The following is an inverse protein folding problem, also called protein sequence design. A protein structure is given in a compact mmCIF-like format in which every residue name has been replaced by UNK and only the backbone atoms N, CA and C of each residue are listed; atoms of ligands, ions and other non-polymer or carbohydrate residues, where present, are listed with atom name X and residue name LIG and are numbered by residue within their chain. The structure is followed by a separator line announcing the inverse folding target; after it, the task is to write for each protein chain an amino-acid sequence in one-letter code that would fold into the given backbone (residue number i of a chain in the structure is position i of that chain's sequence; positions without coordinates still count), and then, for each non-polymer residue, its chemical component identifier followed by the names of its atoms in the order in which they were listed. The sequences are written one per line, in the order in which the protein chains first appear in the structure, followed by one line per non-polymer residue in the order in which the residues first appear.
data_IF_384238149966
#
_entry.id   IF_384238149966
#
_cell.length_a   1.000
_cell.length_b   1.000
_cell.length_c   1.000
_cell.angle_alpha   90.00
_cell.angle_beta   90.00
_cell.angle_gamma   90.00
#
_symmetry.space_group_name_H-M   'P 1'
#
loop_
_entity.id
_entity.type
_entity.pdbx_description
1 polymer ?
#
# COMPACT_ATOMS: atom_id res chain seq x y z
N UNK A 1 -16.35 36.62 29.96
CA UNK A 1 -18.18 36.97 30.00
C UNK A 1 -18.62 35.77 29.82
N UNK A 2 -19.28 35.15 30.37
CA UNK A 2 -20.55 33.77 30.33
C UNK A 2 -21.74 34.10 29.55
N UNK A 3 -21.79 33.20 28.57
CA UNK A 3 -22.66 33.81 27.03
C UNK A 3 -24.40 32.37 27.25
N UNK A 4 -25.11 32.82 28.00
CA UNK A 4 -26.05 31.96 27.90
C UNK A 4 -27.63 32.52 27.71
N UNK A 5 -28.37 31.65 26.92
CA UNK A 5 -30.04 31.71 26.69
C UNK A 5 -30.95 31.36 27.78
N UNK A 6 -31.58 31.86 28.59
CA UNK A 6 -32.42 31.06 29.54
C UNK A 6 -33.92 31.44 28.20
N UNK A 7 -34.41 30.45 28.10
CA UNK A 7 -35.63 30.39 27.87
C UNK A 7 -36.16 30.44 26.28
N UNK A 8 -35.79 29.36 25.45
CA UNK A 8 -36.12 28.54 24.40
C UNK A 8 -35.84 29.33 22.77
N UNK A 9 -35.48 30.59 23.17
CA UNK A 9 -35.05 31.64 21.82
C UNK A 9 -33.61 31.14 21.77
N UNK A 10 -33.44 30.45 20.64
CA UNK A 10 -32.04 30.25 19.79
C UNK A 10 -31.60 31.56 19.09
N UNK A 11 -30.94 32.41 20.00
CA UNK A 11 -30.25 33.79 19.77
C UNK A 11 -29.00 33.48 18.82
N UNK A 12 -28.71 34.16 18.41
CA UNK A 12 -27.15 34.41 17.60
C UNK A 12 -26.19 35.85 18.14
N UNK A 13 -25.14 35.49 18.37
CA UNK A 13 -23.77 35.98 18.98
C UNK A 13 -22.64 36.27 18.15
N UNK A 14 -22.41 37.79 17.60
CA UNK A 14 -21.24 37.84 16.89
C UNK A 14 -20.00 38.43 17.81
N UNK A 15 -19.31 37.93 17.58
CA UNK A 15 -17.87 38.41 18.49
C UNK A 15 -17.15 39.34 17.04
N UNK A 16 -16.47 40.12 17.68
CA UNK A 16 -16.27 41.44 16.18
C UNK A 16 -14.70 41.79 16.68
N UNK A 17 -14.35 41.07 17.45
CA UNK A 17 -12.62 41.31 17.65
C UNK A 17 -11.99 40.48 19.09
N UNK A 18 -10.50 40.17 19.24
CA UNK A 18 -10.08 39.85 20.45
C UNK A 18 -11.35 39.62 21.94
N UNK A 19 -10.99 38.35 22.04
CA UNK A 19 -11.46 38.49 23.82
C UNK A 19 -11.56 37.47 24.32
N UNK A 20 -11.79 36.75 25.76
CA UNK A 20 -12.11 35.85 26.46
C UNK A 20 -13.48 36.01 26.68
N UNK A 21 -14.18 34.36 26.24
CA UNK A 21 -15.30 34.10 26.76
C UNK A 21 -15.13 33.03 27.39
N UNK A 22 -16.34 32.93 28.52
CA UNK A 22 -16.56 31.80 29.31
C UNK A 22 -17.39 30.83 28.46
N UNK A 23 -18.29 30.17 29.37
CA UNK A 23 -19.16 28.88 28.61
C UNK A 23 -19.98 29.55 27.75
N UNK A 24 -20.33 28.97 26.83
CA UNK A 24 -21.17 29.26 25.47
C UNK A 24 -22.29 28.38 25.02
N UNK A 25 -23.66 28.24 25.78
CA UNK A 25 -24.59 27.41 26.11
C UNK A 25 -26.15 27.96 25.33
N UNK A 26 -26.63 26.99 25.18
CA UNK A 26 -28.22 27.49 25.02
C UNK A 26 -28.54 28.30 23.45
N UNK A 27 -27.33 28.88 23.16
CA UNK A 27 -27.44 29.71 21.69
C UNK A 27 -27.82 28.96 20.32
N UNK A 28 -28.31 29.71 19.50
CA UNK A 28 -28.04 28.56 17.94
C UNK A 28 -26.69 29.24 17.24
N UNK A 29 -26.07 30.16 17.29
CA UNK A 29 -24.89 30.44 16.40
C UNK A 29 -24.01 31.49 17.31
N UNK A 30 -22.60 31.26 16.96
CA UNK A 30 -21.60 31.69 17.74
C UNK A 30 -20.58 31.93 16.67
N UNK A 31 -20.54 33.21 16.25
CA UNK A 31 -19.90 33.64 14.50
C UNK A 31 -18.95 34.60 15.35
N UNK A 32 -17.49 34.36 15.08
CA UNK A 32 -16.55 34.91 14.89
C UNK A 32 -15.92 35.73 14.04
N UNK A 33 -16.41 37.11 13.86
CA UNK A 33 -16.34 37.95 12.53
C UNK A 33 -15.07 38.76 12.66
N UNK A 34 -14.14 39.39 13.65
CA UNK A 34 -13.58 40.06 14.04
C UNK A 34 -11.77 39.45 14.46
N UNK A 35 -10.92 40.24 13.52
CA UNK A 35 -9.86 39.31 13.61
C UNK A 35 -9.04 39.71 15.03
N UNK A 36 -8.25 38.98 15.20
CA UNK A 36 -7.97 38.52 16.63
C UNK A 36 -7.97 37.21 17.40
N UNK A 37 -7.23 37.19 18.35
CA UNK A 37 -7.37 35.61 19.61
C UNK A 37 -8.93 35.45 20.30
N UNK A 38 -9.86 35.17 20.09
CA UNK A 38 -10.69 34.39 20.73
C UNK A 38 -10.90 33.40 21.67
N UNK A 39 -10.55 33.37 22.73
CA UNK A 39 -10.66 32.45 23.77
C UNK A 39 -11.78 32.12 24.05
N UNK A 40 -12.11 30.45 24.28
CA UNK A 40 -14.00 30.10 24.87
C UNK A 40 -13.03 29.17 25.62
N UNK A 41 -13.24 29.69 27.53
CA UNK A 41 -12.84 28.77 28.73
C UNK A 41 -14.46 28.33 28.93
N UNK A 42 -14.21 27.13 29.05
CA UNK A 42 -15.00 26.22 29.12
C UNK A 42 -15.93 25.30 27.93
N UNK A 43 -16.82 24.36 28.00
CA UNK A 43 -17.53 23.70 27.30
C UNK A 43 -18.36 24.11 26.70
N UNK A 44 -19.08 24.32 25.41
CA UNK A 44 -19.47 25.05 24.79
C UNK A 44 -20.78 24.11 24.30
N UNK A 45 -21.81 24.65 23.93
CA UNK A 45 -22.95 23.65 23.22
C UNK A 45 -23.94 24.73 22.22
N UNK A 46 -23.88 25.94 21.46
CA UNK A 46 -23.87 26.68 20.87
C UNK A 46 -24.44 25.72 19.48
N UNK A 47 -25.42 25.69 19.05
CA UNK A 47 -25.85 24.60 17.81
C UNK A 47 -24.56 25.00 16.38
N UNK A 48 -24.20 25.93 16.26
CA UNK A 48 -22.53 26.20 15.33
C UNK A 48 -22.06 27.08 16.05
N UNK A 49 -20.70 26.51 16.04
CA UNK A 49 -20.02 27.37 15.87
C UNK A 49 -19.22 27.87 14.68
N UNK A 50 -18.71 29.32 14.27
CA UNK A 50 -18.80 29.87 12.79
C UNK A 50 -17.44 30.35 12.50
N UNK A 51 -16.17 30.38 12.18
CA UNK A 51 -15.19 31.63 12.09
C UNK A 51 -15.52 31.97 10.54
N UNK A 52 -15.81 32.97 10.18
CA UNK A 52 -15.75 33.41 8.96
C UNK A 52 -14.50 34.16 8.53
N UNK A 53 -13.61 34.82 9.45
CA UNK A 53 -12.59 35.49 8.56
C UNK A 53 -11.04 35.05 8.84
N UNK A 54 -9.95 35.64 7.70
CA UNK A 54 -8.63 34.72 7.92
C UNK A 54 -7.92 35.04 9.14
N UNK A 55 -8.35 36.48 9.41
CA UNK A 55 -7.59 36.94 10.90
C UNK A 55 -8.12 36.00 12.05
N UNK A 56 -9.24 35.56 12.29
CA UNK A 56 -9.61 35.35 13.62
C UNK A 56 -8.95 33.97 14.23
N UNK A 57 -8.39 33.77 15.50
CA UNK A 57 -7.80 32.45 15.97
C UNK A 57 -8.71 31.85 17.19
N UNK A 58 -9.02 31.23 16.67
CA UNK A 58 -10.63 30.84 18.20
C UNK A 58 -9.75 29.33 18.93
N UNK A 59 -9.50 29.18 20.27
CA UNK A 59 -9.47 28.38 20.93
C UNK A 59 -10.52 28.24 21.32
N UNK A 60 -11.22 26.64 22.09
CA UNK A 60 -11.97 26.46 22.78
C UNK A 60 -11.45 25.29 23.71
N UNK A 61 -11.22 25.92 24.99
CA UNK A 61 -10.42 24.64 25.76
C UNK A 61 -11.51 23.56 26.34
N UNK A 62 -12.11 23.63 26.33
CA UNK A 62 -13.69 22.98 27.31
C UNK A 62 -14.51 21.61 25.92
N UNK A 63 -13.79 22.46 24.94
CA UNK A 63 -14.18 21.66 23.74
C UNK A 63 -15.63 22.01 22.81
N UNK A 64 -15.84 21.28 22.12
CA UNK A 64 -17.07 21.96 21.67
C UNK A 64 -17.98 21.01 20.86
N UNK A 65 -19.50 20.64 21.66
CA UNK A 65 -20.05 19.58 21.51
C UNK A 65 -21.31 19.24 20.21
N UNK A 66 -21.33 20.63 19.26
CA UNK A 66 -22.14 20.76 18.46
C UNK A 66 -21.12 21.31 17.28
N UNK A 67 -21.81 21.70 16.27
CA UNK A 67 -21.20 21.62 15.01
C UNK A 67 -20.32 22.58 14.87
N UNK A 68 -19.25 22.70 13.89
CA UNK A 68 -18.21 23.88 13.82
C UNK A 68 -18.12 24.02 12.22
N UNK A 69 -17.59 24.86 11.38
CA UNK A 69 -17.70 25.55 10.37
C UNK A 69 -16.58 26.82 10.35
N UNK A 70 -15.36 26.29 9.98
CA UNK A 70 -13.86 27.01 9.77
C UNK A 70 -13.63 27.83 8.63
N UNK A 71 -14.42 29.01 8.50
CA UNK A 71 -14.25 29.33 7.07
C UNK A 71 -12.84 29.92 6.69
N UNK A 72 -12.13 31.00 7.01
CA UNK A 72 -10.72 31.32 6.73
C UNK A 72 -9.86 31.28 7.80
N UNK A 73 -10.75 31.57 8.93
CA UNK A 73 -9.64 31.92 10.03
C UNK A 73 -8.51 29.92 10.55
N UNK A 74 -8.57 30.00 11.85
CA UNK A 74 -8.22 29.09 12.73
C UNK A 74 -9.38 28.55 13.72
N UNK A 75 -9.07 27.42 14.24
CA UNK A 75 -9.94 26.95 15.56
C UNK A 75 -9.21 25.61 15.47
N UNK A 76 -8.69 25.81 16.92
CA UNK A 76 -8.58 24.53 17.84
C UNK A 76 -9.17 24.56 18.96
N UNK A 77 -10.01 22.83 18.91
CA UNK A 77 -10.71 22.69 19.54
C UNK A 77 -11.27 21.15 19.65
N UNK A 78 -11.58 20.30 20.18
CA UNK A 78 -12.09 18.88 19.99
C UNK A 78 -13.88 19.07 19.68
N UNK A 79 -14.40 18.75 18.97
CA UNK A 79 -15.82 18.82 17.88
C UNK A 79 -16.44 17.62 18.05
N UNK A 80 -17.35 17.11 19.20
CA UNK A 80 -18.06 16.26 18.79
C UNK A 80 -19.29 15.95 17.82
N UNK A 81 -19.64 17.16 17.40
CA UNK A 81 -20.35 17.48 16.26
C UNK A 81 -19.55 16.92 15.03
N UNK A 82 -19.99 17.76 13.85
CA UNK A 82 -19.65 17.75 12.35
C UNK A 82 -18.91 19.23 12.29
N UNK A 83 -17.74 18.90 11.27
CA UNK A 83 -16.79 19.96 11.36
C UNK A 83 -16.80 20.37 9.63
N UNK A 84 -17.09 21.73 9.43
CA UNK A 84 -16.65 22.31 8.17
C UNK A 84 -16.01 22.44 7.53
N UNK A 85 -14.97 22.60 6.66
CA UNK A 85 -13.77 23.42 6.73
C UNK A 85 -13.71 23.96 5.54
N UNK A 86 -13.15 25.47 5.48
CA UNK A 86 -13.47 25.98 4.24
C UNK A 86 -11.95 26.70 3.59
N UNK A 87 -11.14 27.64 3.25
CA UNK A 87 -9.96 27.78 3.53
C UNK A 87 -8.82 27.64 4.60
N UNK A 88 -9.48 28.19 5.46
CA UNK A 88 -8.90 28.02 6.73
C UNK A 88 -7.85 26.68 7.65
N UNK A 89 -7.89 26.37 8.96
CA UNK A 89 -7.11 25.48 9.41
C UNK A 89 -8.17 25.15 10.66
N UNK A 90 -8.80 23.75 10.53
CA UNK A 90 -9.18 23.31 11.98
C UNK A 90 -7.89 22.45 12.55
N UNK A 91 -8.13 22.28 13.95
CA UNK A 91 -6.96 21.38 14.77
C UNK A 91 -8.01 20.62 16.03
N UNK A 92 -7.74 19.80 16.13
CA UNK A 92 -8.42 18.96 17.66
C UNK A 92 -9.03 17.85 16.65
N UNK A 93 -9.97 16.98 17.84
CA UNK A 93 -10.16 15.95 17.21
C UNK A 93 -11.97 16.38 17.21
N UNK A 94 -12.70 15.39 16.24
CA UNK A 94 -13.85 15.07 15.73
C UNK A 94 -14.41 13.63 15.57
N UNK A 95 -15.91 14.24 16.74
CA UNK A 95 -16.43 12.74 16.64
C UNK A 95 -17.25 12.06 15.59
N UNK A 96 -17.73 13.68 15.10
CA UNK A 96 -18.63 13.39 13.86
C UNK A 96 -18.02 13.92 12.45
N UNK A 97 -18.65 13.71 11.61
CA UNK A 97 -17.85 14.06 9.79
C UNK A 97 -17.05 14.93 9.78
N UNK A 98 -16.06 15.29 9.05
CA UNK A 98 -15.08 15.98 8.75
C UNK A 98 -15.70 16.11 7.01
N UNK A 99 -15.88 17.93 6.65
CA UNK A 99 -16.36 17.85 5.30
C UNK A 99 -15.32 19.05 4.79
N UNK A 100 -14.66 18.89 3.70
CA UNK A 100 -14.21 20.44 3.30
C UNK A 100 -15.28 21.11 2.40
N UNK A 101 -15.19 21.95 2.34
CA UNK A 101 -15.98 23.27 1.40
C UNK A 101 -15.60 23.81 -0.24
N UNK A 102 -13.95 24.10 0.94
CA UNK A 102 -12.78 24.10 -0.82
C UNK A 102 -11.35 23.55 -0.17
N UNK A 103 -10.56 24.47 -0.15
CA UNK A 103 -9.06 23.78 -0.28
C UNK A 103 -8.89 24.74 1.58
N UNK A 104 -8.73 24.07 2.09
CA UNK A 104 -8.20 23.92 3.76
C UNK A 104 -7.40 23.00 4.27
N UNK A 105 -7.48 22.81 5.34
CA UNK A 105 -6.38 21.81 6.70
C UNK A 105 -7.41 21.74 7.89
N UNK A 106 -7.22 20.26 7.93
CA UNK A 106 -7.29 19.69 9.26
C UNK A 106 -6.40 19.09 9.99
N UNK A 107 -5.74 19.65 11.07
CA UNK A 107 -4.84 18.96 12.46
C UNK A 107 -5.39 18.27 13.09
N UNK A 108 -5.64 16.69 13.14
CA UNK A 108 -6.15 16.09 14.16
C UNK A 108 -5.12 14.84 14.33
N UNK A 109 -5.72 14.52 15.68
CA UNK A 109 -5.38 12.68 16.10
C UNK A 109 -6.88 11.57 15.57
N UNK A 110 -7.95 12.12 15.61
CA UNK A 110 -9.35 11.47 15.91
C UNK A 110 -9.87 11.87 14.65
N UNK A 111 -10.32 11.61 13.75
CA UNK A 111 -12.01 11.65 13.31
C UNK A 111 -12.77 10.11 12.98
N UNK A 112 -13.70 10.20 13.66
CA UNK A 112 -14.92 8.71 14.44
C UNK A 112 -15.83 8.84 12.96
N UNK A 113 -15.97 9.89 12.64
CA UNK A 113 -17.47 10.47 11.36
C UNK A 113 -16.50 10.21 10.28
N UNK A 114 -16.85 10.10 9.19
CA UNK A 114 -16.57 10.58 7.85
C UNK A 114 -15.89 11.53 7.33
N UNK A 115 -14.19 11.35 6.71
CA UNK A 115 -13.71 12.37 6.03
C UNK A 115 -14.35 12.18 4.74
N UNK A 116 -14.71 13.49 3.92
CA UNK A 116 -15.08 13.90 2.54
C UNK A 116 -14.27 15.36 2.17
N UNK A 117 -13.46 15.00 1.11
CA UNK A 117 -12.81 15.93 0.78
C UNK A 117 -13.43 16.50 -0.68
N UNK A 118 -14.60 16.49 -1.01
CA UNK A 118 -15.75 16.75 -1.94
C UNK A 118 -14.79 17.31 -3.31
N UNK A 119 -13.55 16.58 -3.83
CA UNK A 119 -12.89 17.00 -4.80
C UNK A 119 -11.64 18.33 -4.29
N UNK A 120 -11.90 18.78 -3.30
CA UNK A 120 -11.04 20.13 -2.57
C UNK A 120 -9.28 19.32 -2.72
N UNK A 121 -8.54 20.65 -2.92
CA UNK A 121 -7.17 20.20 -2.52
C UNK A 121 -6.97 20.62 -1.67
N UNK A 122 -7.74 19.86 -0.38
CA UNK A 122 -7.58 19.84 1.45
C UNK A 122 -6.66 19.26 1.58
N UNK A 123 -6.09 19.15 2.74
CA UNK A 123 -5.36 18.40 3.57
C UNK A 123 -5.82 18.28 4.90
N UNK A 124 -5.55 16.61 4.80
CA UNK A 124 -5.63 16.21 6.96
C UNK A 124 -4.38 15.62 7.31
N UNK A 125 -3.55 16.75 8.31
CA UNK A 125 -3.05 15.74 8.79
C UNK A 125 -3.18 14.86 9.83
N UNK A 126 -2.57 13.91 10.12
CA UNK A 126 -2.76 12.35 10.91
C UNK A 126 -1.58 12.96 12.01
N UNK A 127 -1.78 12.80 13.23
CA UNK A 127 -0.64 13.07 14.31
C UNK A 127 -0.86 11.60 14.47
N UNK A 128 0.44 11.21 15.51
CA UNK A 128 0.60 9.87 15.93
C UNK A 128 -0.42 9.70 17.10
N UNK A 129 -0.86 8.04 16.56
CA UNK A 129 -1.66 7.16 17.26
C UNK A 129 -2.85 7.82 16.67
N UNK A 130 -2.93 8.60 15.41
CA UNK A 130 -4.37 8.67 14.79
C UNK A 130 -5.17 7.62 14.58
N UNK A 131 -6.22 8.16 14.65
CA UNK A 131 -7.57 7.16 14.43
C UNK A 131 -8.44 7.79 13.25
N UNK A 132 -8.56 7.48 11.97
CA UNK A 132 -9.60 7.84 10.79
C UNK A 132 -10.67 6.64 10.85
N UNK A 133 -11.92 6.81 10.92
CA UNK A 133 -12.52 6.14 9.85
C UNK A 133 -12.56 5.71 8.18
N UNK A 134 -13.79 6.49 7.65
CA UNK A 134 -13.80 6.30 6.21
C UNK A 134 -13.31 7.56 5.73
N UNK A 135 -12.10 7.53 4.27
CA UNK A 135 -11.69 9.12 4.10
C UNK A 135 -12.07 8.57 2.98
N UNK A 136 -13.12 9.80 2.31
CA UNK A 136 -13.42 9.83 0.67
C UNK A 136 -13.31 10.93 0.25
N UNK A 137 -13.01 11.68 -1.20
CA UNK A 137 -13.30 12.09 -1.93
C UNK A 137 -14.70 12.14 -2.85
N UNK A 138 -15.94 12.94 -2.35
CA UNK A 138 -17.26 12.42 -3.45
C UNK A 138 -17.31 12.85 -4.73
N UNK A 139 -16.66 14.23 -4.90
CA UNK A 139 -17.00 15.10 -6.54
C UNK A 139 -15.53 14.22 -7.28
N UNK A 140 -14.74 14.70 -7.29
CA UNK A 140 -13.28 14.14 -7.86
C UNK A 140 -11.91 14.22 -6.92
N UNK A 141 -11.47 12.96 -7.99
CA UNK A 141 -9.75 12.22 -7.22
C UNK A 141 -9.28 13.57 -6.77
N UNK A 142 -9.46 14.14 -5.40
CA UNK A 142 -8.57 15.26 -4.83
C UNK A 142 -8.17 15.02 -2.91
N UNK A 143 -7.43 15.70 -2.52
CA UNK A 143 -6.95 15.77 -1.31
C UNK A 143 -5.60 15.01 -1.15
N UNK A 144 -4.91 15.73 0.43
CA UNK A 144 -3.77 15.47 0.52
C UNK A 144 -4.40 14.39 1.97
N UNK A 145 -4.20 13.46 2.09
CA UNK A 145 -3.82 12.55 3.45
C UNK A 145 -2.41 12.52 3.98
N UNK A 146 -2.32 12.87 4.76
CA UNK A 146 -0.86 12.41 5.32
C UNK A 146 -0.95 12.42 7.16
N UNK A 147 0.14 11.00 7.13
CA UNK A 147 0.43 10.79 8.15
C UNK A 147 1.86 10.87 8.32
N UNK A 148 1.78 11.86 10.11
CA UNK A 148 3.14 12.24 10.35
C UNK A 148 3.51 11.84 11.80
N UNK A 149 2.90 10.26 12.15
CA UNK A 149 3.26 9.33 13.03
C UNK A 149 2.10 8.29 12.69
N UNK A 150 1.71 7.29 13.31
CA UNK A 150 1.17 5.74 13.63
C UNK A 150 -0.21 6.17 13.44
N UNK A 151 -0.99 5.33 12.88
CA UNK A 151 -2.25 5.52 12.56
C UNK A 151 -2.90 4.40 12.23
N UNK A 152 -4.30 4.07 12.44
CA UNK A 152 -5.22 2.96 11.85
C UNK A 152 -6.26 3.80 11.07
N UNK A 153 -6.52 3.49 9.79
CA UNK A 153 -7.79 3.62 9.15
C UNK A 153 -8.72 2.56 9.10
N UNK A 154 -9.82 2.40 10.05
CA UNK A 154 -11.09 1.12 10.18
C UNK A 154 -11.64 1.03 8.72
N UNK A 155 -12.17 2.90 8.47
CA UNK A 155 -13.02 2.24 6.63
C UNK A 155 -12.21 2.58 5.20
N UNK A 156 -13.41 2.39 4.70
CA UNK A 156 -12.54 2.66 3.22
C UNK A 156 -11.77 4.35 2.72
N UNK A 157 -10.61 4.26 2.03
CA UNK A 157 -10.22 4.98 1.56
C UNK A 157 -10.34 5.03 -0.10
N UNK A 158 -11.32 6.21 -0.35
CA UNK A 158 -11.40 6.36 -1.68
C UNK A 158 -11.46 7.51 -2.02
N UNK A 159 -10.92 7.60 -3.71
CA UNK A 159 -11.14 8.71 -4.52
C UNK A 159 -9.95 9.63 -3.88
N UNK A 160 -8.89 9.89 -3.35
CA UNK A 160 -7.74 10.09 -2.39
C UNK A 160 -6.58 10.53 -3.74
N UNK A 161 -6.08 12.08 -3.80
CA UNK A 161 -5.35 12.11 -4.86
C UNK A 161 -4.33 12.01 -4.19
N UNK A 162 -3.55 12.38 -3.11
CA UNK A 162 -2.17 11.70 -2.34
C UNK A 162 -2.79 11.26 -0.97
N UNK A 163 -2.03 10.35 -0.77
CA UNK A 163 -1.56 9.64 0.12
C UNK A 163 0.21 9.64 0.79
N UNK A 164 0.20 10.10 1.94
CA UNK A 164 1.71 10.56 2.48
C UNK A 164 1.62 9.71 3.84
N UNK A 165 2.44 9.04 4.00
CA UNK A 165 2.57 7.91 5.28
C UNK A 165 4.47 8.37 5.10
N UNK A 166 4.26 9.46 6.23
CA UNK A 166 5.83 10.23 6.73
C UNK A 166 6.16 9.67 8.18
N UNK A 167 5.32 8.77 9.12
CA UNK A 167 5.45 8.26 10.04
C UNK A 167 7.12 7.90 10.72
N UNK A 168 7.61 8.85 10.87
CA UNK A 168 9.03 8.99 12.05
C UNK A 168 9.37 7.43 12.76
N UNK A 169 10.42 6.77 12.52
CA UNK A 169 10.83 6.21 13.65
C UNK A 169 9.72 4.53 13.75
N UNK A 170 9.74 4.01 12.56
CA UNK A 170 9.42 3.06 12.42
C UNK A 170 7.72 2.61 13.00
N UNK A 171 7.37 3.62 12.70
CA UNK A 171 5.83 3.45 13.38
C UNK A 171 5.32 3.05 11.89
N UNK A 172 4.14 2.53 12.33
CA UNK A 172 2.83 1.81 11.49
C UNK A 172 1.74 2.90 10.86
N UNK A 173 0.86 2.73 10.17
CA UNK A 173 -0.08 3.27 9.64
C UNK A 173 -0.87 1.49 8.89
N UNK A 174 -1.98 1.68 9.83
CA UNK A 174 -2.42 0.42 9.17
C UNK A 174 -3.67 1.02 8.69
N UNK A 175 -3.99 0.35 7.62
CA UNK A 175 -5.21 0.37 6.37
C UNK A 175 -6.04 -0.43 6.19
N UNK A 176 -7.09 -0.89 7.46
CA UNK A 176 -8.14 -1.97 7.57
C UNK A 176 -9.06 -2.51 6.35
N UNK A 177 -9.28 -1.86 5.30
CA UNK A 177 -10.46 -1.68 4.30
C UNK A 177 -9.26 -1.09 2.83
N UNK A 178 -10.36 -1.31 2.02
CA UNK A 178 -9.69 -0.83 0.63
C UNK A 178 -9.13 0.53 0.60
N UNK A 179 -7.91 0.69 0.04
CA UNK A 179 -7.23 1.90 -0.73
C UNK A 179 -7.72 2.10 -1.95
N UNK A 180 -7.89 3.36 -2.26
CA UNK A 180 -8.03 3.99 -3.64
C UNK A 180 -7.26 5.38 -3.56
N UNK A 181 -6.28 5.57 -4.72
CA UNK A 181 -5.87 7.19 -4.38
C UNK A 181 -4.58 7.30 -5.65
N UNK A 182 -4.56 8.48 -6.22
CA UNK A 182 -3.81 8.37 -7.38
C UNK A 182 -2.13 8.33 -6.90
N UNK A 183 -1.87 8.56 -6.10
CA UNK A 183 -0.65 8.50 -5.24
C UNK A 183 -0.43 7.98 -4.12
N UNK A 184 0.50 6.90 -3.72
CA UNK A 184 1.21 6.87 -2.10
C UNK A 184 2.95 7.37 -2.07
N UNK A 185 2.94 8.14 -1.11
CA UNK A 185 4.12 7.71 -0.63
C UNK A 185 4.50 7.08 0.73
N UNK A 186 5.95 6.73 0.67
CA UNK A 186 6.34 6.52 2.03
C UNK A 186 7.34 6.48 2.48
N UNK A 187 7.49 7.39 3.63
CA UNK A 187 8.94 8.00 4.13
C UNK A 187 9.29 7.86 5.42
N UNK A 188 10.41 8.06 5.66
CA UNK A 188 11.22 7.91 7.10
C UNK A 188 11.21 6.63 7.70
N UNK A 189 11.39 5.32 6.96
CA UNK A 189 11.35 3.61 7.70
C UNK A 189 9.82 3.92 8.20
N UNK A 190 8.75 4.26 7.49
CA UNK A 190 7.40 4.44 7.89
C UNK A 190 6.79 3.24 7.41
N UNK A 191 5.77 2.40 8.08
CA UNK A 191 5.27 1.35 7.15
C UNK A 191 3.68 1.48 6.83
N UNK A 192 3.33 1.35 5.94
CA UNK A 192 2.09 1.38 5.44
C UNK A 192 1.24 0.01 5.34
N UNK A 193 1.12 -0.36 6.15
CA UNK A 193 0.15 -1.64 6.73
C UNK A 193 -1.41 -2.15 5.44
N UNK A 194 -1.42 -2.68 4.92
CA UNK A 194 -2.58 -2.97 4.10
C UNK A 194 -2.96 -4.37 4.27
N UNK A 195 -4.18 -4.34 4.74
CA UNK A 195 -4.98 -5.50 5.24
C UNK A 195 -6.23 -5.57 4.49
N UNK A 196 -6.35 -5.54 3.00
CA UNK A 196 -7.34 -5.26 1.79
C UNK A 196 -6.69 -4.68 0.74
N UNK A 197 -6.92 -4.64 -0.20
CA UNK A 197 -6.69 -4.14 -1.53
C UNK A 197 -6.09 -2.97 -1.63
N UNK A 198 -5.13 -2.11 -2.56
CA UNK A 198 -4.42 -1.34 -2.95
C UNK A 198 -4.66 -1.00 -4.71
N UNK A 199 -5.44 -0.06 -4.50
CA UNK A 199 -5.29 0.66 -5.73
C UNK A 199 -4.92 1.68 -6.20
N UNK A 200 -3.70 1.71 -6.65
CA UNK A 200 -2.91 3.40 -6.77
C UNK A 200 -2.60 3.75 -8.37
N UNK A 201 -3.71 4.68 -9.47
CA UNK A 201 -3.68 5.14 -10.58
C UNK A 201 -2.49 5.59 -10.87
N UNK A 202 -1.76 6.37 -10.18
CA UNK A 202 -0.57 7.08 -10.24
C UNK A 202 0.83 6.04 -9.90
N UNK A 203 1.72 6.17 -9.38
CA UNK A 203 2.52 5.79 -8.46
C UNK A 203 2.72 5.71 -7.31
N UNK A 204 3.58 4.71 -6.79
CA UNK A 204 3.84 4.67 -5.13
C UNK A 204 5.64 4.80 -5.55
N UNK A 205 5.79 5.72 -4.47
CA UNK A 205 7.50 6.31 -4.36
C UNK A 205 8.03 5.95 -3.02
N UNK A 206 8.86 5.20 -2.71
CA UNK A 206 9.62 5.50 -1.45
C UNK A 206 11.03 6.84 -1.38
N UNK A 207 10.13 6.80 -0.16
CA UNK A 207 11.71 8.03 0.08
C UNK A 207 12.25 7.40 1.42
N UNK A 208 13.46 8.28 1.52
CA UNK A 208 14.28 7.46 2.81
C UNK A 208 14.00 6.22 3.76
N UNK A 209 13.53 5.08 2.75
CA UNK A 209 13.39 3.48 3.65
C UNK A 209 12.00 3.46 3.98
N UNK A 210 11.09 3.82 3.44
CA UNK A 210 9.77 3.35 3.43
C UNK A 210 9.49 2.46 2.88
N UNK A 211 8.18 1.46 3.97
CA UNK A 211 7.40 0.02 3.54
C UNK A 211 6.55 0.18 3.31
N UNK A 212 6.05 -0.80 2.38
CA UNK A 212 4.81 -1.24 2.06
C UNK A 212 4.54 -2.57 2.39
N UNK A 213 3.35 -2.70 3.42
CA UNK A 213 3.46 -4.07 4.30
C UNK A 213 1.77 -4.55 3.54
N UNK A 214 1.63 -5.92 3.13
CA UNK A 214 0.27 -6.87 2.84
C UNK A 214 0.32 -7.58 4.30
N UNK A 215 -0.36 -7.76 5.42
CA UNK A 215 -0.36 -8.68 6.00
C UNK A 215 -2.08 -8.87 6.63
N UNK A 216 -2.74 -8.00 5.82
CA UNK A 216 -4.34 -8.62 6.01
C UNK A 216 -4.57 -10.02 5.61
N UNK A 217 -5.44 -10.69 5.95
CA UNK A 217 -5.93 -11.88 5.05
C UNK A 217 -7.35 -11.73 3.97
N UNK A 218 -6.66 -11.87 2.93
CA UNK A 218 -7.68 -11.67 1.43
C UNK A 218 -7.17 -12.95 0.79
N UNK A 219 -8.37 -13.93 0.55
CA UNK A 219 -8.61 -14.99 -0.23
C UNK A 219 -8.26 -14.50 -1.63
N UNK A 220 -8.79 -13.77 -2.06
CA UNK A 220 -8.93 -13.52 -3.70
C UNK A 220 -7.62 -12.93 -4.25
N UNK A 221 -6.66 -12.96 -3.37
CA UNK A 221 -5.41 -12.46 -3.66
C UNK A 221 -5.34 -10.85 -3.96
N UNK A 222 -4.24 -10.29 -3.72
CA UNK A 222 -3.83 -8.78 -4.20
C UNK A 222 -3.27 -8.60 -5.40
N UNK A 223 -3.73 -7.40 -6.02
CA UNK A 223 -3.06 -7.03 -7.24
C UNK A 223 -2.14 -5.60 -6.93
N UNK A 224 -1.48 -5.46 -7.58
CA UNK A 224 -0.39 -4.90 -7.26
C UNK A 224 0.28 -4.29 -8.71
N UNK A 225 -0.47 -3.17 -9.21
CA UNK A 225 -0.55 -2.74 -10.86
C UNK A 225 -0.66 -0.97 -10.62
N UNK A 226 0.82 -0.77 -9.85
CA UNK A 226 1.09 1.05 -9.76
C UNK A 226 2.73 0.72 -10.08
N UNK A 227 2.99 1.93 -11.14
CA UNK A 227 4.16 2.32 -10.88
C UNK A 227 4.58 2.70 -10.16
N UNK A 228 6.08 2.42 -10.32
CA UNK A 228 7.24 2.96 -8.56
C UNK A 228 8.00 3.08 -9.32
N UNK A 229 8.12 4.79 -8.77
CA UNK A 229 8.76 5.71 -9.45
C UNK A 229 10.51 5.18 -9.06
N UNK A 230 10.29 5.83 -7.47
CA UNK A 230 11.45 5.69 -6.55
C UNK A 230 11.76 4.33 -5.84
N UNK A 231 11.85 2.83 -6.14
CA UNK A 231 11.63 1.81 -5.31
C UNK A 231 13.14 1.41 -4.71
N UNK A 232 14.62 2.24 -4.91
CA UNK A 232 15.83 1.86 -4.60
C UNK A 232 15.84 2.02 -3.16
N UNK A 233 14.81 2.52 -2.64
CA UNK A 233 15.11 3.14 -0.73
C UNK A 233 14.03 2.09 -0.38
N UNK A 234 12.74 1.50 -0.50
CA UNK A 234 11.87 0.89 -0.31
C UNK A 234 11.76 -0.33 -0.39
N UNK A 235 11.18 -0.77 1.07
CA UNK A 235 11.09 -2.45 1.10
C UNK A 235 9.17 -2.58 1.18
N UNK A 236 8.99 -4.00 0.37
CA UNK A 236 7.62 -4.76 -0.04
C UNK A 236 7.97 -5.70 1.04
N UNK A 237 6.91 -5.75 1.85
CA UNK A 237 6.75 -6.82 3.12
C UNK A 237 5.50 -7.67 2.51
N UNK A 238 5.43 -9.04 2.18
CA UNK A 238 4.49 -10.00 1.69
C UNK A 238 3.97 -10.78 3.09
N UNK A 239 3.51 -10.59 4.11
CA UNK A 239 3.20 -11.34 5.19
C UNK A 239 1.61 -11.61 4.81
N UNK A 240 1.15 -11.55 4.05
CA UNK A 240 -0.21 -12.60 3.85
C UNK A 240 -0.74 -13.75 3.18
N UNK A 241 -2.11 -14.36 3.92
CA UNK A 241 -1.74 -15.77 3.15
C UNK A 241 -2.60 -15.53 1.93
N UNK A 242 -2.98 -15.01 1.28
CA UNK A 242 -3.39 -14.36 -0.03
C UNK A 242 -1.85 -14.38 -1.09
N UNK A 243 -2.05 -14.44 -2.44
CA UNK A 243 -1.29 -14.27 -3.63
C UNK A 243 -0.96 -12.92 -3.67
N UNK A 244 -0.16 -12.44 -3.72
CA UNK A 244 -0.21 -10.71 -4.50
C UNK A 244 0.44 -11.00 -5.63
N UNK A 245 -0.14 -10.65 -7.05
CA UNK A 245 0.72 -10.27 -8.35
C UNK A 245 0.79 -8.86 -8.42
N UNK A 246 2.20 -8.66 -9.04
CA UNK A 246 2.46 -7.71 -9.25
C UNK A 246 2.53 -7.33 -11.39
N UNK A 247 1.77 -6.61 -11.46
CA UNK A 247 1.78 -6.56 -13.11
C UNK A 247 2.46 -5.67 -13.53
N UNK A 248 3.16 -3.98 -13.04
CA UNK A 248 4.38 -3.27 -13.44
C UNK A 248 5.70 -3.79 -13.15
N UNK A 249 6.39 -3.89 -14.17
CA UNK A 249 7.86 -3.79 -14.76
C UNK A 249 8.98 -3.21 -13.61
N UNK A 250 8.28 -2.30 -12.89
CA UNK A 250 8.80 -1.21 -12.30
C UNK A 250 9.16 -1.57 -10.55
N UNK A 251 8.35 -3.03 -10.45
CA UNK A 251 7.97 -3.73 -8.86
C UNK A 251 9.91 -4.22 -8.79
N UNK A 252 10.48 -4.27 -10.17
CA UNK A 252 11.76 -4.58 -10.04
C UNK A 252 13.02 -3.34 -9.19
N UNK A 253 12.17 -2.68 -9.23
CA UNK A 253 13.32 -1.49 -8.64
C UNK A 253 13.07 -1.04 -7.04
N UNK A 254 12.36 -2.09 -6.50
CA UNK A 254 12.11 -1.78 -4.68
C UNK A 254 13.41 -2.40 -4.58
N UNK A 255 14.13 -1.95 -3.62
CA UNK A 255 15.37 -2.48 -2.85
C UNK A 255 15.34 -3.96 -2.33
N UNK A 256 14.12 -4.30 -1.78
CA UNK A 256 13.94 -5.49 -1.11
C UNK A 256 12.39 -5.48 -0.43
N UNK A 257 12.56 -7.48 -0.88
CA UNK A 257 11.22 -7.75 -1.33
C UNK A 257 11.52 -8.97 -0.32
N UNK A 258 10.55 -8.95 1.10
CA UNK A 258 10.36 -9.53 2.01
C UNK A 258 9.26 -10.65 1.24
N UNK A 259 9.23 -12.45 1.98
CA UNK A 259 8.58 -13.14 2.00
C UNK A 259 8.28 -13.79 2.93
N UNK A 260 6.91 -13.51 3.42
CA UNK A 260 6.50 -13.63 4.48
C UNK A 260 7.42 -13.52 6.04
N UNK A 261 6.44 -13.79 7.39
CA UNK A 261 7.12 -13.91 8.48
C UNK A 261 6.38 -14.59 9.91
N UNK A 262 6.49 -15.92 9.78
CA UNK A 262 5.28 -16.62 10.32
C UNK A 262 5.44 -18.10 10.07
N UNK A 263 4.18 -18.49 10.27
CA UNK A 263 3.64 -19.49 10.35
C UNK A 263 2.61 -20.27 9.19
N UNK A 264 1.71 -19.70 8.36
CA UNK A 264 1.18 -19.65 7.05
C UNK A 264 2.18 -19.39 5.77
N UNK A 265 1.35 -19.65 5.12
CA UNK A 265 1.90 -19.26 3.21
C UNK A 265 1.91 -18.32 3.02
N UNK A 266 3.23 -17.20 2.23
CA UNK A 266 2.34 -16.66 1.36
C UNK A 266 3.27 -16.65 0.12
N UNK A 267 2.48 -16.13 -0.70
CA UNK A 267 3.16 -16.34 -1.98
C UNK A 267 3.19 -14.30 -2.57
N UNK A 268 4.16 -14.50 -3.59
CA UNK A 268 4.17 -12.68 -4.26
C UNK A 268 4.59 -13.60 -5.43
N UNK A 269 3.44 -13.08 -6.89
CA UNK A 269 4.17 -13.63 -8.04
C UNK A 269 4.45 -11.87 -8.68
N UNK A 270 5.12 -11.97 -9.63
CA UNK A 270 5.29 -11.14 -11.00
C UNK A 270 4.32 -11.38 -11.80
N UNK A 271 3.76 -10.92 -12.71
CA UNK A 271 3.56 -10.97 -14.02
C UNK A 271 3.92 -10.22 -14.70
N UNK A 272 4.70 -10.96 -15.71
CA UNK A 272 5.70 -10.32 -16.83
C UNK A 272 4.93 -10.06 -18.10
N UNK A 273 3.42 -10.38 -18.44
CA UNK A 273 2.87 -10.59 -20.17
C UNK A 273 2.91 -9.12 -20.50
N UNK A 274 3.44 -8.27 -19.85
CA UNK A 274 3.29 -6.75 -20.08
C UNK A 274 4.45 -5.93 -20.83
N UNK A 275 5.51 -6.77 -20.11
CA UNK A 275 6.70 -6.08 -20.31
C UNK A 275 8.40 -6.71 -19.34
N UNK A 276 8.85 -6.58 -20.23
CA UNK A 276 10.48 -7.54 -19.81
C UNK A 276 10.85 -6.81 -18.26
N UNK A 277 11.30 -7.15 -17.46
CA UNK A 277 11.47 -6.87 -15.95
C UNK A 277 13.19 -7.35 -15.65
N UNK A 278 13.42 -6.49 -14.79
CA UNK A 278 14.97 -6.25 -14.43
C UNK A 278 14.72 -6.03 -13.09
N UNK A 279 15.37 -7.43 -12.25
CA UNK A 279 14.81 -7.12 -10.99
C UNK A 279 15.99 -7.02 -9.84
N UNK A 280 16.60 -5.80 -9.56
CA UNK A 280 16.89 -5.12 -9.06
C UNK A 280 16.79 -5.26 -7.37
N UNK A 281 15.91 -6.05 -7.05
CA UNK A 281 15.28 -6.25 -5.97
C UNK A 281 16.34 -7.48 -4.83
N UNK A 282 16.91 -7.19 -3.79
CA UNK A 282 16.78 -8.48 -2.93
C UNK A 282 15.98 -9.39 -2.36
N UNK A 283 15.91 -10.58 -2.65
CA UNK A 283 14.45 -11.04 -2.56
C UNK A 283 14.56 -12.11 -1.13
N UNK A 284 14.02 -11.81 -0.34
CA UNK A 284 14.30 -13.26 1.17
C UNK A 284 13.24 -13.64 0.79
N UNK A 285 13.49 -15.04 0.84
CA UNK A 285 11.99 -16.02 1.55
C UNK A 285 12.47 -16.55 3.28
N UNK A 286 11.77 -15.80 3.79
CA UNK A 286 11.91 -16.19 5.20
C UNK A 286 11.00 -17.21 5.83
N UNK A 287 11.00 -17.82 5.58
CA UNK A 287 10.35 -19.05 5.67
C UNK A 287 10.28 -20.15 4.39
N UNK A 288 10.57 -21.86 5.25
CA UNK A 288 9.95 -22.21 4.30
C UNK A 288 8.02 -23.24 3.38
N UNK A 289 7.36 -21.70 3.80
CA UNK A 289 6.32 -21.79 3.23
C UNK A 289 5.74 -20.94 1.98
N UNK A 290 7.38 -19.74 2.37
CA UNK A 290 7.65 -18.57 1.32
C UNK A 290 7.73 -18.98 -0.18
N UNK A 291 6.63 -18.24 -1.51
CA UNK A 291 6.89 -18.55 -2.81
C UNK A 291 7.23 -17.29 -3.07
N UNK A 292 8.19 -17.50 -4.13
CA UNK A 292 8.25 -16.10 -5.27
C UNK A 292 7.87 -17.03 -6.72
N UNK A 293 7.25 -15.80 -7.38
CA UNK A 293 6.52 -16.28 -8.61
C UNK A 293 6.72 -15.33 -9.83
N UNK A 294 7.27 -15.94 -10.78
CA UNK A 294 7.55 -15.45 -11.92
C UNK A 294 6.31 -16.09 -13.32
N UNK A 295 5.22 -15.14 -13.49
CA UNK A 295 4.56 -16.13 -15.00
C UNK A 295 4.05 -15.03 -15.89
N UNK A 296 4.09 -15.62 -17.20
CA UNK A 296 3.98 -14.87 -18.17
C UNK A 296 3.16 -15.62 -19.38
N UNK A 297 2.26 -14.91 -19.86
CA UNK A 297 2.01 -15.17 -21.03
C UNK A 297 1.86 -14.91 -22.30
N UNK A 298 3.66 -14.36 -22.44
CA UNK A 298 4.23 -14.06 -23.73
C UNK A 298 5.30 -14.41 -23.66
N UNK A 299 6.09 -14.12 -25.06
CA UNK A 299 7.82 -14.43 -24.76
C UNK A 299 8.37 -12.98 -23.88
N UNK A 300 8.82 -13.60 -22.53
CA UNK A 300 9.48 -12.76 -22.20
C UNK A 300 10.64 -12.82 -21.37
N UNK A 301 11.56 -12.19 -20.79
CA UNK A 301 12.82 -11.92 -20.10
C UNK A 301 12.73 -11.12 -18.77
N UNK A 302 13.28 -11.83 -17.65
CA UNK A 302 13.74 -11.23 -16.67
C UNK A 302 15.17 -11.31 -16.50
N UNK A 303 15.73 -10.40 -16.20
CA UNK A 303 17.03 -9.95 -15.53
C UNK A 303 17.22 -9.45 -14.41
N UNK A 304 18.13 -10.79 -13.66
CA UNK A 304 18.26 -10.73 -12.22
C UNK A 304 19.88 -9.71 -11.64
N UNK A 305 20.02 -8.87 -11.62
CA UNK A 305 20.65 -8.15 -11.11
C UNK A 305 20.95 -8.42 -9.76
N UNK A 306 20.55 -9.44 -8.54
CA UNK A 306 20.74 -9.91 -7.53
C UNK A 306 20.49 -10.88 -7.49
N UNK A 307 21.23 -11.81 -6.77
CA UNK A 307 20.24 -13.48 -6.13
C UNK A 307 18.86 -13.50 -5.62
N UNK A 308 18.41 -14.91 -5.47
CA UNK A 308 17.44 -14.85 -4.40
C UNK A 308 17.62 -15.79 -3.43
N UNK A 309 17.68 -15.45 -3.16
CA UNK A 309 17.95 -16.25 -1.07
C UNK A 309 16.94 -16.75 -0.33
N UNK A 310 17.11 -18.36 -0.23
CA UNK A 310 16.19 -19.10 0.59
C UNK A 310 16.46 -18.59 1.71
N UNK A 311 15.49 -19.56 2.38
CA UNK A 311 15.17 -19.05 4.13
C UNK A 311 16.83 -19.71 4.47
N UNK A 312 17.11 -19.14 6.02
CA UNK A 312 18.35 -19.26 6.38
C UNK A 312 18.28 -20.94 6.73
N UNK A 313 19.39 -22.26 6.43
CA UNK A 313 19.07 -23.48 6.97
C UNK A 313 18.33 -24.11 5.48
N UNK A 314 18.33 -23.43 4.48
CA UNK A 314 17.27 -24.17 3.43
C UNK A 314 15.71 -24.17 3.65
N UNK A 315 15.09 -23.43 2.44
CA UNK A 315 13.70 -23.16 2.21
C UNK A 315 12.95 -22.60 1.57
N UNK A 316 11.66 -22.03 0.77
CA UNK A 316 11.20 -21.71 0.30
C UNK A 316 10.84 -21.91 -1.24
N UNK A 317 10.23 -21.84 -2.27
CA UNK A 317 9.96 -21.97 -3.09
C UNK A 317 10.01 -20.55 -4.19
N UNK A 318 10.54 -21.13 -5.86
CA UNK A 318 10.61 -20.57 -7.00
C UNK A 318 9.39 -21.02 -7.63
N UNK A 319 8.78 -20.76 -8.21
CA UNK A 319 7.57 -20.60 -9.40
C UNK A 319 7.95 -19.96 -10.66
N UNK A 320 8.16 -20.38 -11.87
CA UNK A 320 8.32 -19.92 -13.23
C UNK A 320 7.92 -20.92 -13.64
N UNK A 321 6.32 -20.34 -14.35
CA UNK A 321 5.73 -20.18 -15.76
C UNK A 321 5.38 -19.31 -16.68
N UNK A 322 5.35 -20.12 -17.61
CA UNK A 322 5.19 -19.68 -18.82
C UNK A 322 3.91 -20.20 -19.32
N UNK A 323 2.73 -19.40 -19.82
CA UNK A 323 1.26 -19.93 -19.93
C UNK A 323 1.08 -20.37 -21.48
N UNK A 324 0.50 -20.47 -22.49
CA UNK A 324 -0.22 -20.35 -23.76
C UNK A 324 -1.76 -20.96 -23.71
N UNK A 325 -2.28 -19.96 -24.06
CA UNK A 325 -3.79 -20.32 -24.56
C UNK A 325 -3.54 -21.50 -25.98
N UNK A 326 -2.58 -21.58 -26.62
CA UNK A 326 -2.25 -22.70 -27.84
C UNK A 326 -1.57 -23.66 -27.26
N UNK A 327 -1.48 -24.82 -28.11
CA UNK A 327 -0.83 -25.87 -28.10
C UNK A 327 -0.21 -26.25 -29.24
N UNK A 328 1.12 -26.52 -29.41
CA UNK A 328 2.13 -26.19 -28.29
C UNK A 328 2.16 -24.87 -27.40
N UNK A 329 2.53 -24.54 -26.31
CA UNK A 329 3.11 -23.55 -25.61
C UNK A 329 4.43 -23.06 -26.39
N UNK A 330 3.99 -21.22 -26.97
CA UNK A 330 4.93 -20.86 -27.92
C UNK A 330 5.58 -19.49 -27.06
N UNK A 331 5.13 -19.80 -25.37
CA UNK A 331 5.37 -18.37 -25.11
C UNK A 331 6.80 -18.81 -24.02
N UNK A 332 7.58 -18.22 -24.34
CA UNK A 332 9.12 -18.09 -23.60
C UNK A 332 9.59 -17.25 -22.13
N UNK A 333 9.82 -18.06 -21.08
CA UNK A 333 10.06 -17.24 -19.70
C UNK A 333 11.69 -17.36 -20.02
N UNK A 334 12.13 -16.36 -20.39
CA UNK A 334 13.84 -16.49 -20.50
C UNK A 334 14.28 -16.04 -18.90
N UNK A 335 15.39 -16.47 -18.39
CA UNK A 335 16.10 -15.76 -17.04
C UNK A 335 17.09 -15.86 -17.37
N UNK A 336 17.59 -14.40 -16.69
CA UNK A 336 19.63 -14.00 -17.13
C UNK A 336 19.79 -13.33 -15.93
N UNK A 337 21.46 -13.82 -15.60
CA UNK A 337 21.92 -13.19 -14.39
C UNK A 337 22.49 -11.77 -14.97
N UNK A 338 23.11 -10.72 -14.25
CA UNK A 338 23.63 -9.69 -14.76
C UNK A 338 25.23 -9.51 -14.99
N UNK A 339 25.49 -10.55 -13.91
CA UNK A 339 27.52 -10.75 -13.99
C UNK A 339 27.77 -12.20 -13.89
N UNK A 340 27.23 -13.18 -13.99
CA UNK A 340 27.57 -14.33 -14.75
C UNK A 340 27.38 -14.66 -13.16
N UNK A 341 27.56 -14.50 -11.92
CA UNK A 341 27.47 -14.97 -10.38
C UNK A 341 25.95 -14.96 -9.76
N UNK A 342 24.71 -14.42 -10.35
CA UNK A 342 23.54 -14.31 -9.23
C UNK A 342 22.71 -15.76 -9.38
N UNK A 343 22.17 -16.48 -8.43
CA UNK A 343 21.96 -17.01 -8.24
C UNK A 343 20.15 -17.48 -7.38
N UNK A 344 19.61 -18.23 -8.27
CA UNK A 344 18.29 -19.18 -7.69
C UNK A 344 18.31 -19.91 -6.30
N UNK A 345 18.58 -19.12 -5.11
CA UNK A 345 19.22 -20.15 -3.64
C UNK A 345 20.30 -19.48 -3.54
N UNK A 346 21.01 -20.06 -2.92
CA UNK A 346 22.71 -19.55 -2.65
C UNK A 346 23.14 -20.58 -1.65
N UNK A 347 24.56 -20.71 -1.78
CA UNK A 347 24.96 -22.30 -1.31
C UNK A 347 24.78 -22.65 0.63
N UNK A 348 24.77 -21.39 1.01
CA UNK A 348 24.26 -20.96 2.18
C UNK A 348 22.73 -20.90 2.63
N UNK A 349 22.15 -20.70 1.62
CA UNK A 349 20.53 -21.06 1.61
C UNK A 349 19.95 -21.41 0.77
N UNK A 350 20.08 -22.49 0.78
CA UNK A 350 19.25 -23.67 -0.53
C UNK A 350 18.34 -22.85 -0.62
N UNK A 351 17.35 -23.30 -1.81
CA UNK A 351 15.89 -23.50 -2.28
C UNK A 351 15.29 -24.66 -1.98
N UNK A 352 14.04 -24.62 -1.47
CA UNK A 352 13.54 -25.91 -0.98
C UNK A 352 13.39 -26.34 -2.59
N UNK A 353 12.73 -26.09 -3.35
CA UNK A 353 11.77 -26.35 -4.20
C UNK A 353 12.28 -25.48 -5.53
N UNK A 354 12.91 -25.57 -6.47
CA UNK A 354 11.93 -24.51 -7.92
C UNK A 354 10.72 -25.42 -8.99
N UNK A 355 9.83 -25.02 -8.94
CA UNK A 355 8.80 -25.46 -9.88
C UNK A 355 8.76 -24.78 -11.13
N UNK A 356 9.16 -25.67 -12.55
CA UNK A 356 9.09 -24.94 -13.91
C UNK A 356 8.29 -25.40 -14.00
N UNK A 357 6.87 -24.59 -15.29
CA UNK A 357 5.91 -25.28 -15.75
C UNK A 357 5.51 -24.43 -17.26
N UNK A 358 5.59 -24.97 -18.35
CA UNK A 358 5.74 -24.65 -19.92
C UNK A 358 7.39 -24.38 -20.43
N UNK A 359 7.69 -23.62 -21.07
CA UNK A 359 8.44 -23.24 -21.69
C UNK A 359 9.28 -22.08 -20.85
N UNK A 360 10.51 -22.75 -20.65
CA UNK A 360 11.13 -21.48 -19.10
C UNK A 360 12.59 -22.11 -19.42
N UNK A 361 13.40 -20.86 -20.29
CA UNK A 361 14.75 -20.93 -20.64
C UNK A 361 15.42 -20.06 -19.74
N UNK A 362 17.04 -20.43 -19.41
CA UNK A 362 18.10 -20.01 -18.57
C UNK A 362 19.01 -19.93 -19.07
N UNK A 363 19.70 -18.33 -19.51
CA UNK A 363 20.90 -18.02 -20.82
C UNK A 363 21.79 -18.24 -19.87
N UNK A 364 23.02 -19.04 -19.95
CA UNK A 364 24.58 -18.47 -19.70
C UNK A 364 24.50 -19.15 -18.68
N UNK A 365 25.32 -20.67 -18.44
CA UNK A 365 25.72 -21.20 -17.18
C UNK A 365 27.05 -21.58 -17.45
N UNK A 366 27.54 -21.24 -17.91
CA UNK A 366 29.24 -20.96 -18.12
C UNK A 366 29.78 -20.09 -16.96
N UNK A 367 29.95 -20.98 -15.85
CA UNK A 367 30.64 -20.06 -14.52
C UNK A 367 32.14 -20.09 -14.77
N UNK A 368 33.20 -20.56 -15.62
CA UNK A 368 34.26 -20.30 -16.86
C UNK A 368 34.76 -19.40 -17.30
N UNK A 369 33.81 -18.45 -17.71
CA UNK A 369 33.40 -16.98 -18.66
C UNK A 369 32.56 -15.78 -18.97
N UNK A 370 32.73 -15.42 -17.60
CA UNK A 370 32.39 -14.17 -17.36
C UNK A 370 30.94 -13.51 -18.21
N UNK A 371 29.99 -14.19 -18.41
CA UNK A 371 28.64 -14.02 -19.18
C UNK A 371 27.70 -14.16 -18.56
N UNK A 372 26.47 -13.63 -18.69
CA UNK A 372 25.52 -12.86 -18.42
C UNK A 372 24.51 -14.17 -17.35
N UNK A 373 25.08 -15.35 -16.82
CA UNK A 373 24.62 -16.49 -16.54
C UNK A 373 24.02 -16.05 -15.20
N UNK A 374 22.85 -17.37 -15.02
CA UNK A 374 22.12 -18.10 -13.71
C UNK A 374 21.83 -18.92 -13.04
N UNK A 375 22.45 -19.14 -11.97
CA UNK A 375 22.53 -20.32 -11.34
C UNK A 375 21.48 -20.87 -10.84
N UNK A 376 20.67 -22.34 -11.19
CA UNK A 376 19.89 -22.66 -10.80
C UNK A 376 20.41 -23.71 -9.89
N UNK A 377 21.44 -24.26 -9.38
CA UNK A 377 21.89 -25.71 -9.04
C UNK A 377 21.56 -25.26 -7.24
N UNK A 378 21.47 -24.26 -6.86
CA UNK A 378 21.55 -24.31 -5.11
C UNK A 378 19.76 -24.78 -4.96
N UNK A 379 19.00 -25.14 -5.54
CA UNK A 379 18.13 -25.87 -4.75
C UNK A 379 18.07 -27.51 -4.42
N UNK A 380 17.33 -28.07 -3.09
CA UNK A 380 17.14 -29.10 -2.65
C UNK A 380 16.14 -29.90 -3.77
N UNK A 381 14.80 -29.43 -4.33
CA UNK A 381 14.06 -30.44 -5.83
C UNK A 381 14.33 -29.22 -6.48
N UNK A 382 14.15 -29.64 -7.61
CA UNK A 382 13.71 -29.30 -9.30
C UNK A 382 12.33 -30.10 -9.87
N UNK A 383 11.53 -29.43 -9.73
CA UNK A 383 9.82 -30.00 -10.52
C UNK A 383 9.72 -29.41 -11.65
N UNK A 384 9.61 -30.23 -12.74
CA UNK A 384 9.17 -30.00 -14.48
C UNK A 384 7.98 -30.37 -14.87
N UNK A 385 7.08 -29.56 -14.96
CA UNK A 385 5.76 -30.30 -15.59
C UNK A 385 5.96 -29.84 -16.66
N UNK A 386 6.00 -30.82 -17.60
CA UNK A 386 5.37 -30.91 -18.85
C UNK A 386 4.03 -31.14 -19.30
N UNK A 387 3.49 -30.40 -20.43
CA UNK A 387 2.25 -30.63 -20.81
C UNK A 387 2.77 -31.05 -22.31
N UNK A 388 2.26 -32.57 -21.66
CA UNK A 388 2.33 -33.31 -22.92
C UNK A 388 1.48 -33.32 -24.20
N UNK A 389 2.33 -32.50 -25.17
CA UNK A 389 1.56 -32.65 -26.61
C UNK A 389 2.86 -32.62 -27.88
N UNK A 390 3.43 -33.82 -27.70
CA UNK A 390 4.45 -34.29 -28.83
C UNK A 390 5.63 -34.84 -28.29
N UNK A 391 6.30 -35.92 -28.53
CA UNK A 391 7.79 -36.53 -28.67
C UNK A 391 8.96 -35.63 -28.48
N UNK A 392 9.36 -36.35 -27.49
CA UNK A 392 10.84 -36.42 -26.80
C UNK A 392 11.70 -36.66 -28.05
N UNK A 393 12.47 -34.91 -28.96
CA UNK A 393 13.71 -35.81 -29.75
C UNK A 393 14.57 -34.21 -28.99
N UNK A 394 15.65 -35.16 -28.92
CA UNK A 394 17.25 -34.56 -28.18
C UNK A 394 16.99 -32.91 -28.76
N UNK A 395 17.67 -31.79 -27.67
CA UNK A 395 18.65 -30.79 -27.34
C UNK A 395 18.09 -30.33 -26.26
N UNK A 396 18.10 -30.91 -24.61
CA UNK A 396 18.87 -30.33 -24.03
C UNK A 396 20.06 -29.70 -23.80
N UNK A 397 21.00 -29.01 -24.03
CA UNK A 397 22.26 -28.57 -23.67
C UNK A 397 22.07 -28.60 -21.82
N UNK A 398 23.46 -29.07 -21.60
CA UNK A 398 23.99 -29.83 -20.43
C UNK A 398 23.88 -28.61 -19.50
N UNK A 399 22.59 -29.01 -18.67
CA UNK A 399 22.25 -28.09 -17.17
C UNK A 399 23.11 -29.16 -16.12
N UNK A 400 23.76 -28.72 -15.36
CA UNK A 400 24.64 -29.07 -14.39
C UNK A 400 23.32 -29.27 -13.44
N UNK A 401 21.93 -30.40 -13.15
CA UNK A 401 21.29 -30.06 -12.47
C UNK A 401 21.53 -30.64 -10.75
N UNK A 402 20.95 -30.09 -9.77
CA UNK A 402 21.12 -30.94 -8.89
C UNK A 402 20.14 -32.44 -8.81
N UNK A 403 20.54 -33.45 -7.44
CA UNK A 403 19.76 -34.71 -7.51
C UNK A 403 18.09 -34.10 -8.41
N UNK A 404 17.92 -34.72 -9.75
CA UNK A 404 16.42 -34.77 -10.20
C UNK A 404 15.47 -35.72 -9.63
N UNK A 405 15.06 -35.42 -8.99
CA UNK A 405 14.04 -36.56 -8.02
C UNK A 405 12.78 -36.63 -8.44
N UNK A 406 12.07 -36.12 -9.47
CA UNK A 406 11.13 -36.35 -10.24
C UNK A 406 10.46 -35.19 -11.19
N UNK A 407 10.21 -35.89 -12.21
CA UNK A 407 9.78 -35.91 -13.60
C UNK A 407 8.17 -36.14 -13.66
N UNK A 408 7.37 -35.38 -13.23
CA UNK A 408 5.79 -35.57 -13.05
C UNK A 408 4.90 -35.24 -14.75
N UNK A 409 5.15 -36.45 -14.79
CA UNK A 409 4.32 -36.02 -16.52
C UNK A 409 2.23 -36.26 -16.34
N UNK A 410 1.55 -35.60 -16.43
CA UNK A 410 0.77 -35.45 -16.09
C UNK A 410 -0.20 -35.59 -17.35
N UNK A 411 -0.27 -36.77 -17.63
CA UNK A 411 -1.40 -37.20 -18.78
C UNK A 411 -2.70 -37.22 -18.17
N UNK A 412 -3.08 -35.79 -18.79
CA UNK A 412 -4.44 -35.42 -18.83
C UNK A 412 -5.40 -34.98 -20.00
N UNK A 413 -5.58 -36.55 -20.53
CA UNK A 413 -6.78 -37.35 -21.25
C UNK A 413 -6.89 -38.43 -21.41
N UNK A 414 -8.35 -38.65 -21.22
CA UNK A 414 -8.83 -40.51 -21.48
C UNK A 414 -8.08 -40.86 -22.73
N UNK A 415 -7.31 -41.68 -23.03
CA UNK A 415 -7.07 -42.37 -24.31
C UNK A 415 -8.25 -42.73 -24.60
N UNK A 416 -8.88 -42.42 -26.07
CA UNK A 416 -10.10 -43.03 -26.63
C UNK A 416 -8.88 -43.48 -28.11
N UNK A 417 -9.26 -44.83 -28.42
CA UNK A 417 -8.63 -45.55 -29.22
C UNK A 417 -9.10 -45.49 -30.51
N UNK A 418 -8.67 -44.57 -31.74
CA UNK A 418 -9.00 -44.45 -32.75
C UNK A 418 -9.22 -46.12 -33.07
N UNK A 419 -10.52 -46.72 -33.66
CA UNK A 419 -10.94 -47.44 -34.37
C UNK A 419 -11.09 -46.79 -35.74
N UNK A 420 -9.82 -46.86 -36.81
CA UNK A 420 -10.47 -47.40 -38.35
C UNK A 420 -9.44 -47.97 -39.04
#
# INVERSE_FOLDING_TARGET
MVVTSSGGVNGIVNVLGAGTLGPVTGIAALNLNGAGNVVIVGASSATTLTINNAGVVATAVGGFTSNAAVGAGQLTTNTTGNVTVGTGTYTGNITGNAIFGVAGTINTTVITGQTDFKGSASTVNVNDTGTLAAVTSSAATNGNLVFLGGGNVTGVINNIGAITVNAAGNKTVIFQKSVSATSLTLGNNAVANLQDSLTISGNVNFTNGGVLEFSGANPAGYLLNSQIKNGNTGTLNVYTTGTITATDSSIGTVNTINIWQGNAAAAFTIDLSNKALTLGSAINLNNTKSVFGLTTSKNQQVTFMNSVDGFAGGGGSVNLISTSSTIPNNNVLTLQGNLGNDTLGTKANPLAVINVSGNVGVVGTNATLGTNGLDVSNTAVLLILLLVGFLLMHHLPRLRLPKLISVRLMLDQPFMPLMH
#
